data_IF_509331868196
#
_entry.id   IF_509331868196
#
_cell.length_a   1.000
_cell.length_b   1.000
_cell.length_c   1.000
_cell.angle_alpha   90.00
_cell.angle_beta   90.00
_cell.angle_gamma   90.00
#
_symmetry.space_group_name_H-M   'P 1'
#
loop_
_entity.id
_entity.type
_entity.pdbx_description
1 polymer ?
#
# COMPACT_ATOMS: atom_id res chain seq x y z
N UNK A 1 -9.02 -7.14 1.30
CA UNK A 1 -7.47 -6.95 2.42
C UNK A 1 -6.16 -7.87 1.80
N UNK A 2 -5.37 -7.20 1.78
CA UNK A 2 -3.99 -7.42 0.95
C UNK A 2 -3.42 -8.33 2.41
N UNK A 3 -2.25 -9.01 1.92
CA UNK A 3 -1.40 -10.03 2.49
C UNK A 3 -0.50 -9.25 2.69
N UNK A 4 0.31 -9.33 3.79
CA UNK A 4 2.06 -8.76 4.12
C UNK A 4 2.69 -9.65 4.91
N UNK A 5 3.44 -10.36 4.18
CA UNK A 5 4.71 -11.51 4.89
C UNK A 5 5.84 -10.67 5.39
N UNK A 6 5.36 -10.83 6.74
CA UNK A 6 7.00 -10.22 7.62
C UNK A 6 7.53 -11.45 8.76
N UNK A 7 8.87 -11.68 8.21
CA UNK A 7 9.36 -12.64 8.73
C UNK A 7 9.92 -12.12 10.72
N UNK A 8 9.21 -12.96 11.32
CA UNK A 8 9.64 -12.33 12.64
C UNK A 8 10.93 -13.45 13.45
N UNK A 9 12.10 -12.43 13.84
CA UNK A 9 13.10 -12.78 14.67
C UNK A 9 12.57 -12.67 16.04
N UNK A 10 12.87 -14.13 16.57
CA UNK A 10 12.27 -14.33 18.39
C UNK A 10 13.67 -13.97 18.53
N UNK A 11 14.66 -13.54 19.63
CA UNK A 11 16.21 -13.43 19.48
C UNK A 11 16.00 -13.80 20.81
N UNK A 12 16.92 -14.88 21.34
CA UNK A 12 17.72 -15.10 22.68
C UNK A 12 18.94 -15.20 23.15
N UNK A 13 19.11 -15.45 24.02
CA UNK A 13 20.60 -16.03 24.27
C UNK A 13 20.01 -17.31 25.33
N UNK A 14 20.59 -18.22 25.20
CA UNK A 14 20.10 -19.21 25.42
C UNK A 14 20.55 -19.86 27.00
N UNK A 15 21.87 -19.22 27.12
CA UNK A 15 22.73 -19.11 28.48
C UNK A 15 21.38 -18.67 29.49
N UNK A 16 20.94 -17.57 29.34
CA UNK A 16 19.19 -16.93 30.43
C UNK A 16 18.13 -17.84 29.92
N UNK A 17 17.87 -18.47 29.01
CA UNK A 17 16.81 -19.74 28.98
C UNK A 17 16.88 -20.65 29.82
N UNK A 18 18.18 -21.03 29.89
CA UNK A 18 18.71 -22.28 30.88
C UNK A 18 18.78 -22.17 32.01
N UNK A 19 18.35 -21.30 32.65
CA UNK A 19 18.42 -20.90 34.33
C UNK A 19 16.84 -21.59 34.74
N UNK A 20 17.04 -22.41 35.64
CA UNK A 20 15.55 -22.76 36.51
C UNK A 20 14.73 -21.81 36.79
N UNK A 21 15.48 -20.66 37.04
CA UNK A 21 14.57 -19.10 37.42
C UNK A 21 13.53 -18.68 35.78
N UNK A 22 14.51 -19.04 34.81
CA UNK A 22 13.71 -18.26 33.53
C UNK A 22 13.08 -19.29 32.68
N UNK A 23 13.33 -20.71 32.58
CA UNK A 23 12.57 -22.04 32.46
C UNK A 23 11.96 -21.29 31.09
N UNK A 24 12.58 -21.54 30.34
CA UNK A 24 11.87 -21.25 28.42
C UNK A 24 11.10 -19.62 28.28
N UNK A 25 11.85 -19.09 28.93
CA UNK A 25 11.01 -17.10 29.17
C UNK A 25 11.17 -16.87 27.59
N UNK A 26 12.20 -17.40 26.68
CA UNK A 26 12.30 -16.80 25.27
C UNK A 26 10.81 -17.61 24.42
N UNK A 27 10.97 -18.43 24.04
CA UNK A 27 10.22 -19.34 23.96
C UNK A 27 8.59 -18.84 24.26
N UNK A 28 8.18 -19.10 25.48
CA UNK A 28 6.59 -18.36 26.11
C UNK A 28 6.53 -16.89 25.48
N UNK A 29 8.00 -16.68 25.56
CA UNK A 29 7.27 -14.78 25.20
C UNK A 29 7.28 -14.91 23.55
N UNK A 30 8.13 -15.72 22.67
CA UNK A 30 7.44 -16.01 21.57
C UNK A 30 5.90 -16.24 21.09
N UNK A 31 5.48 -17.20 22.01
CA UNK A 31 4.09 -17.40 21.95
C UNK A 31 3.28 -16.36 22.07
N UNK A 32 3.15 -15.70 22.84
CA UNK A 32 3.00 -14.56 23.11
C UNK A 32 2.69 -13.34 22.34
N UNK A 33 4.09 -12.90 21.52
CA UNK A 33 4.01 -12.54 20.65
C UNK A 33 3.13 -12.94 19.10
N UNK A 34 3.61 -13.62 18.92
CA UNK A 34 2.44 -14.68 17.36
C UNK A 34 1.19 -14.58 18.11
N UNK A 35 0.42 -14.87 19.13
CA UNK A 35 -1.10 -14.61 19.78
C UNK A 35 -0.94 -12.67 19.77
N UNK A 36 -0.54 -11.71 19.56
CA UNK A 36 -0.37 -10.38 19.68
C UNK A 36 -0.60 -10.38 17.73
N UNK A 37 0.56 -10.99 17.35
CA UNK A 37 0.61 -10.73 15.67
C UNK A 37 -0.83 -11.42 15.27
N UNK A 38 -1.44 -12.33 15.31
CA UNK A 38 -2.75 -12.74 14.59
C UNK A 38 -3.66 -11.49 14.45
N UNK A 39 -3.57 -10.86 15.59
CA UNK A 39 -4.75 -9.71 15.86
C UNK A 39 -4.98 -8.70 14.33
N UNK A 40 -3.20 -8.67 13.94
CA UNK A 40 -2.80 -7.01 13.42
C UNK A 40 -3.83 -7.69 11.59
N UNK A 41 -4.61 -7.05 11.29
CA UNK A 41 -5.09 -6.83 9.94
C UNK A 41 -4.00 -7.30 9.09
N UNK A 42 -4.19 -8.02 7.89
CA UNK A 42 -3.61 -8.04 6.81
C UNK A 42 -2.02 -8.86 7.25
N UNK A 43 -1.71 -8.80 8.05
CA UNK A 43 -0.12 -9.74 8.57
C UNK A 43 -0.23 -11.12 8.75
N UNK A 44 0.55 -11.40 8.35
CA UNK A 44 1.06 -12.86 7.46
C UNK A 44 2.71 -12.94 8.47
N UNK A 45 3.09 -14.01 9.69
CA UNK A 45 4.19 -14.07 10.19
C UNK A 45 4.68 -15.16 9.57
N UNK A 46 5.98 -15.05 9.46
CA UNK A 46 7.29 -16.17 9.21
C UNK A 46 7.64 -16.19 10.11
N UNK A 47 7.98 -17.45 10.44
CA UNK A 47 8.75 -17.17 11.96
C UNK A 47 9.54 -18.80 11.77
N UNK A 48 10.80 -18.91 12.25
CA UNK A 48 11.32 -20.15 12.83
C UNK A 48 10.50 -21.31 13.03
N UNK A 49 9.79 -22.23 12.91
CA UNK A 49 9.61 -23.66 13.75
C UNK A 49 10.64 -24.31 14.74
N UNK A 50 9.82 -24.88 15.56
CA UNK A 50 11.01 -25.52 16.75
C UNK A 50 11.69 -26.75 16.38
N UNK A 51 11.08 -26.87 14.91
CA UNK A 51 11.93 -27.91 14.30
C UNK A 51 13.49 -27.39 13.90
N UNK A 52 13.08 -25.98 13.69
CA UNK A 52 14.31 -25.27 12.74
C UNK A 52 14.93 -24.77 13.49
N UNK A 53 14.68 -24.05 14.70
CA UNK A 53 15.66 -23.43 15.92
C UNK A 53 14.82 -23.65 16.86
N UNK A 54 16.01 -24.04 18.01
CA UNK A 54 15.53 -24.14 19.57
C UNK A 54 14.32 -23.28 19.83
N UNK A 55 13.39 -23.59 20.15
CA UNK A 55 12.36 -23.06 20.64
C UNK A 55 11.65 -22.21 19.67
N UNK A 56 11.86 -22.18 18.65
CA UNK A 56 11.65 -21.59 17.49
C UNK A 56 12.42 -19.95 17.44
N UNK A 57 13.25 -20.00 18.43
CA UNK A 57 13.95 -18.68 18.77
C UNK A 57 15.31 -18.78 17.85
N UNK A 58 16.12 -17.48 17.97
CA UNK A 58 17.11 -17.19 16.92
C UNK A 58 18.10 -16.92 18.53
N UNK A 59 19.12 -17.79 18.71
CA UNK A 59 20.12 -17.46 19.57
C UNK A 59 21.34 -17.89 19.30
N UNK A 60 21.90 -18.81 18.00
CA UNK A 60 22.97 -18.93 17.87
C UNK A 60 23.49 -18.54 16.42
N UNK A 61 25.22 -18.43 15.32
CA UNK A 61 24.96 -17.92 14.24
C UNK A 61 24.41 -19.11 13.08
N UNK A 62 24.45 -20.22 13.71
CA UNK A 62 23.74 -21.81 12.57
C UNK A 62 21.99 -20.85 12.62
N UNK A 63 21.50 -20.75 13.52
CA UNK A 63 19.67 -20.44 13.80
C UNK A 63 19.63 -18.97 12.63
N UNK A 64 20.21 -18.14 13.07
CA UNK A 64 20.38 -16.89 12.42
C UNK A 64 20.72 -16.70 11.19
N UNK A 65 21.34 -17.73 10.08
CA UNK A 65 21.71 -18.18 9.08
C UNK A 65 20.32 -18.94 8.81
N UNK A 66 19.85 -20.05 9.34
CA UNK A 66 18.42 -20.85 9.14
C UNK A 66 17.57 -19.88 9.08
N UNK A 67 17.51 -19.02 9.70
CA UNK A 67 16.28 -17.72 9.49
C UNK A 67 16.30 -16.89 8.29
N UNK A 68 17.72 -16.68 8.07
CA UNK A 68 17.76 -15.75 6.81
C UNK A 68 16.89 -16.89 5.50
N UNK A 69 17.82 -17.97 5.59
CA UNK A 69 17.48 -18.92 4.28
C UNK A 69 15.84 -19.11 4.53
N UNK A 70 15.04 -19.22 5.19
CA UNK A 70 13.57 -19.31 5.51
C UNK A 70 13.11 -17.88 4.97
N UNK A 71 13.55 -16.80 5.88
CA UNK A 71 12.71 -15.20 5.11
C UNK A 71 13.00 -15.18 3.28
N UNK A 72 14.26 -15.62 3.08
CA UNK A 72 14.40 -15.19 1.83
C UNK A 72 13.87 -16.43 0.57
N UNK A 73 13.29 -17.54 1.64
CA UNK A 73 12.28 -18.38 0.38
C UNK A 73 11.31 -17.97 0.60
N UNK A 74 10.56 -17.00 1.58
CA UNK A 74 9.46 -16.86 1.79
C UNK A 74 8.99 -15.62 1.06
N UNK A 75 9.86 -14.47 0.61
CA UNK A 75 10.28 -13.60 -0.50
C UNK A 75 9.45 -12.91 1.11
N UNK A 76 9.55 -12.21 2.31
CA UNK A 76 9.20 -11.65 3.29
C UNK A 76 9.35 -9.76 3.10
N UNK A 77 8.32 -9.30 2.88
CA UNK A 77 8.77 -7.68 2.52
C UNK A 77 9.01 -6.81 3.40
N UNK A 78 9.15 -7.64 5.17
CA UNK A 78 9.92 -7.00 5.84
C UNK A 78 10.68 -8.10 7.28
N UNK A 79 11.06 -7.83 8.10
CA UNK A 79 11.30 -8.21 9.39
C UNK A 79 11.17 -7.58 10.84
N UNK A 80 10.53 -8.09 11.79
CA UNK A 80 10.52 -7.82 12.87
C UNK A 80 11.50 -8.83 13.60
N UNK A 81 12.50 -7.99 14.68
CA UNK A 81 13.99 -8.65 15.47
C UNK A 81 12.65 -8.17 17.10
N UNK A 82 12.56 -9.17 17.80
CA UNK A 82 11.95 -9.02 19.03
C UNK A 82 13.19 -9.88 20.01
N UNK A 83 13.24 -8.77 21.19
CA UNK A 83 14.65 -9.10 22.11
C UNK A 83 13.75 -10.18 23.17
N UNK A 84 14.01 -11.39 23.26
CA UNK A 84 12.84 -12.49 23.92
C UNK A 84 13.09 -12.53 25.47
N UNK A 85 14.83 -12.18 25.71
CA UNK A 85 15.46 -12.12 27.20
C UNK A 85 16.25 -11.04 26.74
N UNK A 86 17.74 -11.70 26.75
CA UNK A 86 18.32 -10.91 26.26
C UNK A 86 19.13 -10.37 25.02
N UNK A 87 18.70 -11.80 24.61
CA UNK A 87 19.25 -11.93 22.68
C UNK A 87 21.05 -11.93 22.56
N UNK A 88 21.02 -12.50 21.04
CA UNK A 88 22.36 -12.44 20.94
C UNK A 88 22.59 -11.24 19.47
N UNK A 89 23.85 -10.50 19.87
CA UNK A 89 24.03 -10.09 18.35
C UNK A 89 24.55 -10.77 17.55
N UNK A 90 25.45 -11.52 17.84
CA UNK A 90 26.28 -12.35 16.47
C UNK A 90 25.29 -12.78 15.74
N UNK A 91 24.22 -14.12 16.33
CA UNK A 91 23.24 -14.39 15.57
C UNK A 91 22.27 -13.52 14.52
N UNK A 92 21.76 -12.72 15.05
CA UNK A 92 21.11 -11.46 14.36
C UNK A 92 22.01 -10.94 12.90
N UNK A 93 23.38 -10.54 13.59
CA UNK A 93 24.84 -10.44 12.41
C UNK A 93 24.45 -11.43 11.38
N UNK A 94 24.47 -12.59 11.72
CA UNK A 94 24.80 -13.80 10.62
C UNK A 94 23.63 -14.00 9.84
N UNK A 95 22.41 -13.92 10.43
CA UNK A 95 21.22 -13.39 9.89
C UNK A 95 21.33 -11.81 8.98
N UNK A 96 21.39 -11.19 9.15
CA UNK A 96 21.35 -9.72 8.43
C UNK A 96 22.75 -10.01 7.22
N UNK A 97 23.50 -10.73 7.41
CA UNK A 97 24.73 -11.05 6.03
C UNK A 97 23.95 -11.69 4.58
N UNK A 98 22.76 -12.30 4.57
CA UNK A 98 21.92 -13.11 3.99
C UNK A 98 20.75 -12.00 3.66
N UNK A 99 20.38 -11.30 4.30
CA UNK A 99 19.25 -10.31 4.20
C UNK A 99 19.51 -9.12 3.51
N UNK A 100 19.16 -8.58 1.98
CA UNK A 100 19.15 -7.79 1.27
C UNK A 100 18.96 -6.45 1.96
N UNK A 101 19.80 -5.07 1.96
CA UNK A 101 19.76 -3.91 2.62
C UNK A 101 19.08 -2.75 2.79
N UNK A 102 18.17 -3.36 2.05
CA UNK A 102 16.78 -2.20 1.70
C UNK A 102 15.43 -2.52 2.64
N UNK A 103 16.17 -3.79 3.46
CA UNK A 103 14.93 -4.93 4.07
C UNK A 103 14.30 -3.66 5.09
N UNK A 104 13.27 -3.73 4.96
CA UNK A 104 12.59 -2.26 6.13
C UNK A 104 12.92 -3.37 7.87
N UNK A 105 13.11 -3.16 8.87
CA UNK A 105 12.97 -3.45 10.25
C UNK A 105 12.61 -2.73 10.99
N UNK A 106 11.83 -3.66 11.90
CA UNK A 106 11.28 -2.99 13.17
C UNK A 106 11.50 -3.86 14.17
N UNK A 107 12.64 -3.31 15.39
CA UNK A 107 13.29 -4.04 16.27
C UNK A 107 12.33 -3.35 17.86
N UNK A 108 12.03 -4.57 18.43
CA UNK A 108 11.49 -4.16 19.34
C UNK A 108 11.99 -5.07 21.24
N UNK A 109 11.99 -5.05 22.05
CA UNK A 109 12.21 -5.28 23.18
C UNK A 109 11.48 -5.88 24.50
N UNK A 110 11.26 -6.73 24.81
CA UNK A 110 10.07 -6.91 25.91
C UNK A 110 10.41 -6.64 27.23
N UNK A 111 9.24 -6.22 27.79
CA UNK A 111 9.75 -5.90 29.52
C UNK A 111 10.37 -7.15 30.06
N UNK A 112 10.81 -6.08 31.30
CA UNK A 112 11.62 -7.53 32.19
C UNK A 112 10.56 -8.10 33.24
N UNK A 113 10.68 -8.68 33.23
CA UNK A 113 9.99 -9.68 34.94
C UNK A 113 10.04 -9.03 36.18
N UNK A 114 9.65 -9.19 37.21
CA UNK A 114 9.70 -9.45 38.33
C UNK A 114 11.14 -10.14 38.92
N UNK A 115 11.96 -9.08 39.55
CA UNK A 115 13.25 -10.01 40.18
C UNK A 115 12.53 -10.96 41.41
N UNK A 116 13.75 -11.88 41.08
CA UNK A 116 13.27 -13.47 42.11
C UNK A 116 13.63 -13.07 43.77
N UNK A 117 13.41 -13.83 44.47
CA UNK A 117 13.32 -13.60 45.74
C UNK A 117 14.79 -13.37 46.24
N UNK A 118 15.65 -13.72 45.48
CA UNK A 118 17.31 -13.74 45.51
C UNK A 118 17.98 -12.26 45.09
N UNK A 119 17.10 -11.92 44.23
CA UNK A 119 17.35 -10.48 43.35
C UNK A 119 17.77 -10.55 42.48
N UNK A 120 17.72 -11.80 41.25
CA UNK A 120 18.39 -12.22 40.02
C UNK A 120 17.31 -11.48 38.74
N UNK A 121 17.44 -11.19 37.79
CA UNK A 121 16.60 -10.91 36.67
C UNK A 121 15.97 -12.08 36.50
N UNK A 122 15.04 -11.63 35.45
CA UNK A 122 14.23 -12.54 34.75
C UNK A 122 14.96 -12.59 33.34
N UNK A 123 15.13 -11.06 32.83
CA UNK A 123 15.84 -11.05 31.61
C UNK A 123 16.79 -9.74 31.47
N UNK A 124 17.53 -9.35 30.52
CA UNK A 124 18.22 -8.07 30.18
C UNK A 124 17.87 -7.22 28.73
N UNK A 125 16.53 -7.31 28.71
CA UNK A 125 15.84 -6.95 26.96
C UNK A 125 16.39 -5.95 26.77
N UNK A 126 16.65 -4.43 27.29
CA UNK A 126 17.04 -3.52 27.44
C UNK A 126 18.63 -3.59 27.55
N UNK A 127 19.50 -3.98 27.76
CA UNK A 127 20.60 -3.96 27.27
C UNK A 127 20.65 -4.69 26.41
N UNK A 128 20.09 -6.13 25.62
CA UNK A 128 19.97 -6.62 24.57
C UNK A 128 19.60 -5.83 23.19
N UNK A 129 18.79 -5.13 23.81
CA UNK A 129 18.35 -4.08 22.77
C UNK A 129 19.24 -3.13 21.83
N UNK A 130 20.17 -2.37 22.86
CA UNK A 130 21.39 -1.40 22.73
C UNK A 130 22.06 -2.26 22.05
N UNK A 131 22.46 -3.43 22.13
CA UNK A 131 23.02 -4.20 21.15
C UNK A 131 22.84 -4.86 19.98
N UNK A 132 21.33 -5.03 19.41
CA UNK A 132 20.71 -5.28 18.48
C UNK A 132 20.45 -4.41 17.54
N UNK A 133 20.24 -3.35 17.88
CA UNK A 133 20.56 -1.92 17.25
C UNK A 133 21.33 -1.25 16.92
N UNK A 134 22.83 -1.68 17.76
CA UNK A 134 23.84 -1.58 17.34
C UNK A 134 24.76 -2.49 16.32
N UNK A 135 24.18 -3.58 16.10
CA UNK A 135 24.37 -4.82 15.05
C UNK A 135 23.54 -4.27 14.05
N UNK A 136 22.81 -4.14 13.72
CA UNK A 136 21.62 -3.54 12.76
C UNK A 136 22.36 -2.26 12.18
N UNK A 137 22.75 -1.19 13.01
CA UNK A 137 23.39 -0.01 12.34
C UNK A 137 24.78 0.12 11.60
N UNK A 138 25.71 -0.89 12.46
CA UNK A 138 27.00 -1.11 12.12
C UNK A 138 27.03 -1.60 10.76
N UNK A 139 25.78 -2.48 10.21
CA UNK A 139 25.73 -3.07 9.27
C UNK A 139 24.85 -2.11 7.80
N UNK A 140 24.32 -1.14 8.30
CA UNK A 140 23.91 -0.19 7.06
C UNK A 140 22.83 -0.52 7.13
N UNK A 141 21.56 -1.06 8.31
CA UNK A 141 20.66 -1.56 7.97
C UNK A 141 19.98 -0.33 8.85
N UNK A 142 18.78 0.34 7.82
CA UNK A 142 17.63 1.40 8.56
C UNK A 142 16.59 0.60 9.60
N UNK A 143 16.19 0.77 10.27
CA UNK A 143 15.14 0.26 11.03
C UNK A 143 14.52 1.48 12.08
N UNK A 144 13.28 0.97 12.29
CA UNK A 144 11.89 1.48 13.42
C UNK A 144 12.46 0.73 14.32
N UNK A 145 12.10 1.55 15.79
CA UNK A 145 12.38 0.69 16.91
C UNK A 145 11.10 1.34 17.72
N UNK A 146 10.36 0.29 18.45
CA UNK A 146 9.62 0.30 19.44
C UNK A 146 10.25 0.30 20.78
N UNK A 147 9.52 1.19 21.57
CA UNK A 147 9.71 1.29 23.06
C UNK A 147 9.83 0.21 24.04
N UNK A 148 10.06 -0.47 24.23
CA UNK A 148 10.74 -1.79 25.26
C UNK A 148 8.55 -1.90 25.92
N UNK A 149 8.03 -3.14 25.73
CA UNK A 149 6.77 -2.67 25.57
C UNK A 149 6.70 -4.56 25.92
N UNK A 150 5.27 -5.03 26.28
CA UNK A 150 5.06 -6.32 26.25
C UNK A 150 3.76 -6.64 24.93
N UNK A 151 3.49 -7.85 24.19
CA UNK A 151 2.62 -7.90 23.05
C UNK A 151 1.39 -7.43 22.94
N UNK A 152 1.24 -7.23 24.40
CA UNK A 152 -0.14 -7.06 24.59
C UNK A 152 -0.58 -5.24 25.03
N UNK A 153 0.51 -4.74 24.73
CA UNK A 153 0.46 -3.32 25.25
C UNK A 153 0.02 -2.48 23.91
N UNK A 154 -1.05 -1.61 23.70
CA UNK A 154 -1.38 -1.17 22.47
C UNK A 154 -0.60 -0.44 21.72
N UNK A 155 0.76 0.40 22.40
CA UNK A 155 1.82 0.75 21.20
C UNK A 155 2.86 -0.63 20.60
N UNK A 156 3.04 -1.95 21.07
CA UNK A 156 2.97 -2.78 20.40
C UNK A 156 2.32 -2.82 19.12
N UNK A 157 0.57 -2.97 18.87
CA UNK A 157 0.13 -3.03 18.04
C UNK A 157 -0.37 -2.18 16.97
N UNK A 158 -0.02 -0.59 17.61
CA UNK A 158 -0.41 -0.27 16.59
C UNK A 158 1.27 0.37 16.01
N UNK A 159 2.26 0.25 16.12
CA UNK A 159 3.45 0.42 15.37
C UNK A 159 3.44 -1.21 14.45
N UNK A 160 3.23 -2.36 15.13
CA UNK A 160 3.66 -3.28 14.24
C UNK A 160 2.70 -3.27 12.94
N UNK A 161 1.11 -2.81 13.13
CA UNK A 161 0.21 -2.32 12.35
C UNK A 161 0.89 -1.45 11.12
N UNK A 162 1.36 -0.16 11.89
CA UNK A 162 1.82 0.66 11.06
C UNK A 162 2.75 -0.10 10.26
N UNK A 163 3.90 -0.57 10.91
CA UNK A 163 4.80 -0.97 10.12
C UNK A 163 4.42 -1.89 8.91
N UNK A 164 3.74 -2.96 9.22
CA UNK A 164 3.09 -3.78 8.20
C UNK A 164 2.44 -3.13 7.25
N UNK A 165 1.76 -1.79 7.11
CA UNK A 165 1.33 -1.10 6.32
C UNK A 165 2.37 -0.31 5.48
N UNK A 166 3.38 -0.03 6.04
CA UNK A 166 4.31 0.38 5.61
C UNK A 166 5.34 -0.56 4.37
N UNK A 167 5.41 -1.57 5.21
CA UNK A 167 6.09 -2.90 4.12
C UNK A 167 4.85 -3.00 2.47
N UNK A 168 4.01 -3.47 2.91
CA UNK A 168 3.11 -3.77 1.83
C UNK A 168 3.43 -2.01 0.78
N UNK A 169 3.34 -1.10 1.23
CA UNK A 169 3.40 0.14 0.18
C UNK A 169 4.78 0.22 0.01
N UNK A 170 5.83 -0.37 0.64
CA UNK A 170 7.38 -0.24 -0.40
C UNK A 170 7.68 -1.54 -0.98
N UNK A 171 7.07 -2.26 -0.70
CA UNK A 171 7.53 -4.04 -1.90
C UNK A 171 6.34 -3.52 -2.82
N UNK A 172 5.01 -2.63 -3.28
CA UNK A 172 4.71 -2.12 -4.40
C UNK A 172 4.84 -0.90 -4.82
N UNK A 173 5.68 0.03 -4.03
CA UNK A 173 6.09 1.24 -4.98
C UNK A 173 7.49 0.74 -5.69
N UNK A 174 8.64 -0.20 -5.03
CA UNK A 174 9.91 -0.50 -5.52
C UNK A 174 9.46 -1.40 -6.42
N UNK A 175 10.01 -1.07 -7.95
CA UNK A 175 9.96 -1.48 -9.25
C UNK A 175 8.53 -1.45 -9.65
N UNK A 176 7.78 -0.55 -8.98
CA UNK A 176 6.36 -0.42 -9.87
C UNK A 176 6.60 -0.47 -11.36
N UNK A 177 5.46 -0.65 -12.05
CA UNK A 177 5.30 -0.23 -13.34
C UNK A 177 4.04 -0.09 -13.51
N UNK A 178 4.58 1.73 -14.57
CA UNK A 178 3.36 2.32 -14.64
C UNK A 178 2.81 2.70 -16.13
N UNK A 179 2.00 2.22 -16.33
CA UNK A 179 0.82 2.80 -17.70
C UNK A 179 0.71 4.56 -17.93
N UNK A 180 1.65 4.91 -18.88
CA UNK A 180 1.43 6.23 -19.23
C UNK A 180 0.30 6.22 -20.12
N UNK A 181 -0.63 6.54 -20.51
CA UNK A 181 -1.71 7.13 -21.70
C UNK A 181 -1.72 8.35 -21.96
N UNK A 182 -1.12 8.47 -23.05
CA UNK A 182 -0.69 9.65 -23.90
C UNK A 182 0.22 10.22 -22.81
N UNK A 183 -0.08 11.85 -23.12
CA UNK A 183 0.80 13.16 -22.51
C UNK A 183 -0.16 14.32 -21.75
N UNK A 184 0.51 14.40 -20.92
CA UNK A 184 -0.28 15.50 -20.04
C UNK A 184 -0.71 16.72 -20.92
N UNK A 185 -1.94 17.23 -20.30
CA UNK A 185 -2.51 18.24 -21.48
C UNK A 185 -1.69 19.87 -21.20
N UNK A 186 -1.37 20.24 -22.47
CA UNK A 186 -0.73 21.32 -22.64
C UNK A 186 -0.97 22.52 -21.53
N UNK A 187 0.15 23.12 -20.99
CA UNK A 187 0.02 24.07 -19.84
C UNK A 187 0.18 23.80 -18.54
N UNK A 188 0.33 22.17 -18.53
CA UNK A 188 0.25 21.70 -16.97
C UNK A 188 1.47 21.60 -16.72
N UNK A 189 2.37 22.17 -16.88
CA UNK A 189 3.92 22.18 -16.53
C UNK A 189 4.24 21.29 -14.98
N UNK A 190 2.91 21.82 -14.27
CA UNK A 190 3.17 20.82 -12.68
C UNK A 190 3.11 19.47 -12.68
N UNK A 191 2.06 18.70 -13.62
CA UNK A 191 2.73 17.44 -13.29
C UNK A 191 3.53 16.77 -14.51
N UNK A 192 4.93 17.61 -14.49
CA UNK A 192 6.11 17.06 -14.79
C UNK A 192 7.13 16.38 -13.64
N UNK A 193 7.63 15.16 -14.25
CA UNK A 193 8.40 14.50 -13.61
C UNK A 193 9.70 13.85 -13.93
N UNK A 194 10.78 13.31 -13.41
CA UNK A 194 11.60 12.94 -13.75
C UNK A 194 11.69 11.05 -13.83
N UNK A 195 11.46 10.29 -14.78
CA UNK A 195 11.57 9.01 -15.27
C UNK A 195 12.70 8.59 -14.86
N UNK A 196 14.19 9.53 -15.22
CA UNK A 196 15.21 8.82 -14.69
C UNK A 196 15.15 8.69 -12.89
N UNK A 197 15.08 9.87 -12.70
CA UNK A 197 15.14 9.47 -11.09
C UNK A 197 13.93 8.46 -10.28
N UNK A 198 12.77 7.99 -11.23
CA UNK A 198 12.19 6.92 -10.97
C UNK A 198 12.64 5.61 -11.11
N UNK A 199 13.20 5.55 -12.13
CA UNK A 199 13.83 4.54 -12.51
C UNK A 199 15.13 4.40 -11.50
N UNK A 200 15.86 5.39 -11.90
CA UNK A 200 17.81 5.02 -10.82
C UNK A 200 17.05 5.12 -9.39
N UNK A 201 16.41 5.64 -8.66
CA UNK A 201 16.03 5.71 -7.41
C UNK A 201 14.99 4.61 -7.12
N UNK A 202 14.25 4.27 -7.17
CA UNK A 202 13.50 2.71 -7.29
C UNK A 202 13.44 1.90 -7.76
N UNK A 203 13.78 2.18 -9.02
CA UNK A 203 13.42 1.10 -9.42
C UNK A 203 12.06 0.51 -10.47
N UNK A 204 11.51 1.79 -10.83
CA UNK A 204 10.67 1.76 -11.14
C UNK A 204 10.33 1.91 -12.68
N UNK A 205 9.17 1.38 -13.42
CA UNK A 205 9.34 1.54 -14.81
C UNK A 205 7.96 2.07 -15.33
N UNK A 206 8.27 3.01 -16.27
CA UNK A 206 6.80 4.04 -17.53
C UNK A 206 6.80 3.30 -18.33
N UNK A 207 5.39 2.79 -18.54
CA UNK A 207 4.97 2.13 -20.15
C UNK A 207 3.93 2.90 -20.63
N UNK A 208 5.39 3.93 -21.92
CA UNK A 208 3.89 4.41 -22.12
C UNK A 208 3.37 3.86 -23.52
N UNK A 209 2.21 4.53 -23.77
CA UNK A 209 1.42 4.18 -24.71
C UNK A 209 0.79 5.56 -25.45
N UNK A 210 1.08 5.74 -26.83
CA UNK A 210 0.40 7.00 -27.49
C UNK A 210 -1.25 6.87 -27.57
N UNK A 211 -1.78 7.99 -27.98
CA UNK A 211 -3.20 7.86 -27.86
C UNK A 211 -3.52 7.18 -29.30
N UNK A 212 -2.83 7.15 -30.73
CA UNK A 212 -3.49 6.15 -31.68
C UNK A 212 -3.27 5.21 -31.76
N UNK A 213 -2.37 4.30 -30.72
CA UNK A 213 -2.43 3.02 -30.59
C UNK A 213 -3.27 2.47 -29.43
N UNK A 214 -3.87 3.49 -28.27
CA UNK A 214 -4.70 3.23 -27.49
C UNK A 214 -6.22 3.18 -28.13
N UNK A 215 -6.32 4.25 -29.43
CA UNK A 215 -7.82 4.54 -30.04
C UNK A 215 -7.89 3.18 -31.02
N UNK A 216 -6.88 2.89 -31.72
CA UNK A 216 -6.58 1.72 -32.25
C UNK A 216 -7.34 0.62 -31.55
N UNK A 217 -6.88 0.30 -30.52
CA UNK A 217 -7.91 -0.95 -29.25
C UNK A 217 -8.79 -0.26 -29.33
N UNK A 218 -8.78 0.20 -28.94
CA UNK A 218 -10.48 0.90 -28.26
C UNK A 218 -11.31 0.70 -29.60
N UNK A 219 -11.12 1.03 -31.01
CA UNK A 219 -12.38 0.74 -32.06
C UNK A 219 -12.32 -0.44 -32.27
N UNK A 220 -11.05 -1.25 -32.12
CA UNK A 220 -11.21 -3.28 -32.35
C UNK A 220 -12.07 -3.45 -31.41
N UNK A 221 -12.35 -2.74 -30.34
CA UNK A 221 -13.61 -3.20 -28.88
C UNK A 221 -15.21 -3.17 -29.73
N UNK A 222 -15.71 -3.66 -30.47
CA UNK A 222 -16.89 -3.70 -30.88
C UNK A 222 -18.18 -3.41 -29.74
N UNK A 223 -19.27 -2.68 -30.75
CA UNK A 223 -20.42 -2.72 -29.13
C UNK A 223 -20.82 -3.87 -29.02
N UNK A 224 -20.96 -5.01 -29.68
CA UNK A 224 -21.20 -6.40 -29.42
C UNK A 224 -20.77 -7.02 -28.76
N UNK A 225 -19.15 -6.78 -28.36
CA UNK A 225 -18.01 -7.42 -27.90
C UNK A 225 -19.05 -7.40 -26.23
N UNK A 226 -18.42 -8.63 -25.90
CA UNK A 226 -19.01 -9.55 -24.09
C UNK A 226 -18.52 -8.72 -23.21
N UNK A 227 -17.32 -8.36 -23.61
CA UNK A 227 -17.08 -7.73 -22.09
C UNK A 227 -17.64 -5.98 -21.88
N UNK A 228 -17.83 -5.30 -23.31
CA UNK A 228 -18.19 -4.38 -23.33
C UNK A 228 -19.51 -3.96 -22.78
N UNK A 229 -20.23 -5.52 -23.41
CA UNK A 229 -21.78 -5.21 -23.12
C UNK A 229 -21.80 -5.67 -21.64
N UNK A 230 -21.39 -6.49 -21.12
CA UNK A 230 -20.89 -6.61 -19.42
C UNK A 230 -20.93 -5.26 -19.09
N UNK A 231 -19.54 -4.53 -19.70
CA UNK A 231 -19.26 -3.50 -18.63
C UNK A 231 -20.22 -1.77 -18.84
N UNK A 232 -21.16 -1.95 -19.78
CA UNK A 232 -21.83 -1.11 -19.77
C UNK A 232 -23.25 -1.33 -19.85
N UNK A 233 -23.26 -2.28 -18.98
CA UNK A 233 -24.80 -2.89 -18.11
C UNK A 233 -24.40 -3.00 -16.72
N UNK A 234 -22.98 -2.58 -16.54
CA UNK A 234 -22.42 -2.31 -14.88
C UNK A 234 -22.36 -1.01 -14.86
N UNK A 235 -22.08 -0.21 -15.89
CA UNK A 235 -22.35 1.25 -16.07
C UNK A 235 -23.82 1.97 -14.84
N UNK A 236 -24.49 1.22 -16.54
CA UNK A 236 -26.25 1.48 -15.76
C UNK A 236 -26.54 1.25 -14.81
N UNK A 237 -26.41 0.23 -14.26
CA UNK A 237 -26.92 -0.58 -12.83
C UNK A 237 -25.76 0.16 -12.18
N UNK A 238 -24.84 0.61 -11.74
CA UNK A 238 -24.13 1.66 -10.87
C UNK A 238 -24.82 2.80 -10.72
N UNK A 239 -25.13 3.55 -11.80
CA UNK A 239 -25.83 4.91 -11.43
C UNK A 239 -27.35 5.03 -11.19
N UNK A 240 -27.70 5.86 -9.89
CA UNK A 240 -29.15 6.19 -9.51
C UNK A 240 -29.72 7.28 -10.82
N UNK A 241 -28.85 7.87 -11.33
CA UNK A 241 -29.13 8.66 -12.19
C UNK A 241 -28.60 8.41 -13.56
N UNK A 242 -29.17 8.56 -14.96
CA UNK A 242 -28.34 8.89 -16.03
C UNK A 242 -29.50 10.03 -16.94
N UNK A 243 -28.58 10.99 -16.69
CA UNK A 243 -28.79 12.08 -18.10
C UNK A 243 -28.05 12.94 -18.90
N UNK A 244 -28.83 13.38 -20.01
CA UNK A 244 -28.26 13.79 -21.17
C UNK A 244 -27.68 13.26 -21.71
N UNK A 245 -27.89 11.97 -21.53
CA UNK A 245 -27.26 10.56 -22.32
C UNK A 245 -27.01 10.53 -23.54
N UNK A 246 -25.68 10.39 -24.72
CA UNK A 246 -26.16 11.08 -26.13
C UNK A 246 -25.61 9.15 -26.71
N UNK A 247 -26.06 9.13 -28.03
CA UNK A 247 -25.75 8.07 -28.71
C UNK A 247 -24.38 7.37 -28.45
N UNK A 248 -24.53 5.89 -28.45
CA UNK A 248 -23.11 5.26 -27.59
C UNK A 248 -22.42 5.74 -26.44
N UNK A 249 -22.51 7.02 -25.84
CA UNK A 249 -21.72 7.07 -24.61
C UNK A 249 -21.23 6.32 -23.73
N UNK A 250 -22.65 5.32 -23.03
CA UNK A 250 -22.25 4.12 -22.22
C UNK A 250 -21.40 3.39 -23.20
N UNK A 251 -21.56 2.86 -24.57
CA UNK A 251 -20.70 2.55 -25.07
C UNK A 251 -19.38 2.54 -25.27
N UNK A 252 -19.30 3.87 -25.63
CA UNK A 252 -17.60 4.46 -25.43
C UNK A 252 -16.76 4.28 -24.36
N UNK A 253 -17.78 4.51 -23.41
CA UNK A 253 -17.08 4.41 -21.90
C UNK A 253 -16.81 2.89 -21.08
N UNK A 254 -17.44 2.14 -21.94
CA UNK A 254 -17.16 0.58 -21.64
C UNK A 254 -16.33 0.34 -22.67
N UNK A 255 -15.86 0.49 -23.69
CA UNK A 255 -14.80 0.31 -24.98
C UNK A 255 -13.70 0.92 -23.97
N UNK A 256 -13.86 2.27 -23.78
CA UNK A 256 -12.60 2.75 -22.98
C UNK A 256 -11.81 2.34 -21.46
N UNK A 257 -12.61 1.90 -20.56
CA UNK A 257 -12.46 1.22 -19.69
C UNK A 257 -12.17 -0.71 -19.71
N UNK A 258 -11.93 -0.96 -20.99
CA UNK A 258 -11.86 -2.29 -21.42
C UNK A 258 -10.38 -2.64 -22.02
N UNK A 259 -10.44 -1.26 -22.71
CA UNK A 259 -8.89 -1.08 -23.49
C UNK A 259 -8.04 -0.43 -22.65
N UNK A 260 -8.23 0.18 -21.42
CA UNK A 260 -7.42 0.65 -20.49
C UNK A 260 -7.43 -0.80 -19.15
N UNK A 261 -8.35 -1.57 -19.15
CA UNK A 261 -7.78 -2.95 -18.49
C UNK A 261 -6.97 -3.82 -19.36
N UNK A 262 -7.09 -3.84 -20.59
CA UNK A 262 -6.20 -4.72 -21.29
C UNK A 262 -4.86 -4.40 -21.83
N UNK A 263 -4.72 -2.76 -21.60
CA UNK A 263 -3.28 -2.43 -21.52
C UNK A 263 -2.53 -2.17 -20.21
N UNK A 264 -3.69 -2.40 -19.04
CA UNK A 264 -2.84 -2.78 -17.67
C UNK A 264 -2.83 -4.11 -17.91
N UNK A 265 -3.24 -5.14 -17.94
CA UNK A 265 -3.04 -6.68 -17.59
C UNK A 265 -1.96 -6.99 -18.74
N UNK A 266 -1.47 -6.58 -20.14
CA UNK A 266 -1.07 -6.84 -20.86
C UNK A 266 0.55 -6.42 -20.30
N UNK A 267 0.90 -5.04 -20.05
CA UNK A 267 1.88 -4.98 -19.20
C UNK A 267 2.35 -4.68 -17.97
N UNK A 268 1.06 -5.73 -17.16
CA UNK A 268 1.13 -6.10 -15.92
C UNK A 268 1.53 -4.52 -15.43
N UNK A 269 0.60 -3.88 -15.20
CA UNK A 269 0.61 -2.20 -14.25
C UNK A 269 -0.68 -2.71 -13.68
N UNK A 270 -0.83 -2.05 -12.21
CA UNK A 270 -1.85 -1.83 -11.65
C UNK A 270 -1.94 -0.23 -11.41
N UNK A 271 -1.21 0.58 -11.84
CA UNK A 271 -1.24 1.98 -11.78
C UNK A 271 -0.87 2.77 -13.22
N UNK A 272 -2.16 4.01 -13.27
CA UNK A 272 -2.26 4.20 -14.76
C UNK A 272 -2.36 5.64 -14.43
N UNK A 273 -1.83 6.20 -15.52
CA UNK A 273 -1.94 7.52 -15.79
C UNK A 273 -2.36 8.01 -16.93
N UNK A 274 -3.81 8.81 -17.14
CA UNK A 274 -4.27 8.77 -18.85
C UNK A 274 -4.69 9.71 -19.32
N UNK A 275 -4.80 10.42 -20.31
CA UNK A 275 -5.24 11.23 -20.63
C UNK A 275 -6.48 11.33 -20.42
N UNK A 276 -7.16 12.42 -20.39
CA UNK A 276 -8.56 12.48 -20.27
C UNK A 276 -8.88 13.94 -21.01
N UNK A 277 -8.50 14.76 -21.61
CA UNK A 277 -8.06 15.50 -22.79
C UNK A 277 -7.20 15.49 -23.89
N UNK A 278 -8.07 16.15 -24.92
CA UNK A 278 -9.19 16.94 -25.54
C UNK A 278 -9.64 15.74 -26.55
N UNK A 279 -8.82 14.96 -26.87
CA UNK A 279 -9.35 14.27 -28.01
C UNK A 279 -10.03 12.45 -27.78
N UNK A 280 -10.07 12.43 -26.12
CA UNK A 280 -11.08 11.73 -26.27
C UNK A 280 -12.88 12.26 -26.00
N UNK A 281 -12.78 13.33 -25.77
CA UNK A 281 -14.02 14.16 -26.24
C UNK A 281 -14.34 13.94 -27.34
N UNK A 282 -13.41 14.96 -28.29
CA UNK A 282 -13.85 15.13 -30.00
C UNK A 282 -14.22 13.95 -30.64
N UNK A 283 -13.94 13.01 -30.46
CA UNK A 283 -13.82 11.63 -30.94
C UNK A 283 -14.57 10.55 -30.91
N UNK A 284 -14.95 10.42 -29.43
CA UNK A 284 -16.02 9.44 -28.48
C UNK A 284 -17.28 10.15 -28.11
N UNK A 285 -16.84 11.58 -27.55
CA UNK A 285 -17.47 12.49 -26.80
C UNK A 285 -18.17 11.76 -25.83
N UNK A 286 -17.56 11.66 -24.66
CA UNK A 286 -17.39 10.95 -23.63
C UNK A 286 -16.11 11.78 -23.00
N UNK A 287 -16.34 12.01 -21.35
CA UNK A 287 -15.22 12.17 -20.67
C UNK A 287 -15.04 10.73 -20.12
N UNK A 288 -13.82 10.84 -19.31
CA UNK A 288 -13.08 9.86 -18.38
C UNK A 288 -13.26 9.55 -17.01
N UNK A 289 -14.05 10.38 -16.58
CA UNK A 289 -14.21 10.71 -15.09
C UNK A 289 -14.49 9.27 -14.46
N UNK A 290 -16.13 8.80 -15.43
CA UNK A 290 -16.47 7.82 -14.58
C UNK A 290 -15.40 6.36 -15.07
N UNK A 291 -15.11 6.49 -15.54
CA UNK A 291 -14.12 5.24 -16.04
C UNK A 291 -13.11 5.54 -15.25
N UNK A 292 -12.55 6.34 -14.91
CA UNK A 292 -11.57 6.57 -13.41
C UNK A 292 -12.23 5.93 -11.87
N UNK A 293 -13.07 6.73 -12.06
CA UNK A 293 -13.95 5.81 -10.59
C UNK A 293 -14.27 4.42 -10.86
N UNK A 294 -14.44 4.06 -11.87
CA UNK A 294 -14.72 2.66 -12.22
C UNK A 294 -13.60 1.46 -11.60
N UNK A 295 -12.59 2.11 -12.30
CA UNK A 295 -11.11 1.55 -12.35
C UNK A 295 -10.94 1.91 -10.75
N UNK A 296 -10.70 2.82 -10.05
CA UNK A 296 -9.82 2.73 -8.43
C UNK A 296 -11.30 2.33 -7.43
N UNK A 297 -12.43 1.68 -7.84
CA UNK A 297 -13.06 1.31 -7.21
C UNK A 297 -12.39 -0.49 -7.54
N UNK A 298 -12.16 -1.11 -8.48
CA UNK A 298 -11.68 -2.28 -8.91
C UNK A 298 -10.17 -2.14 -8.18
N UNK A 299 -9.69 -1.82 -7.86
CA UNK A 299 -8.34 -1.56 -7.29
C UNK A 299 -6.98 -1.07 -7.82
N UNK A 300 -7.35 -0.75 -9.11
CA UNK A 300 -6.63 0.03 -9.73
C UNK A 300 -6.17 1.42 -9.18
N UNK A 301 -4.82 2.05 -9.75
CA UNK A 301 -4.42 4.01 -9.04
C UNK A 301 -5.02 4.49 -10.41
N UNK A 302 -5.69 5.19 -11.13
CA UNK A 302 -5.79 5.78 -11.73
C UNK A 302 -5.74 7.76 -11.72
N UNK A 303 -4.25 7.91 -12.31
CA UNK A 303 -3.95 9.76 -12.16
C UNK A 303 -5.09 10.35 -13.37
N UNK A 304 -5.56 11.18 -13.29
CA UNK A 304 -6.21 12.13 -14.54
C UNK A 304 -4.98 12.88 -15.16
N UNK A 305 -5.38 13.18 -16.25
CA UNK A 305 -4.33 14.32 -17.24
C UNK A 305 -3.54 13.88 -17.04
N UNK A 306 -2.50 12.26 -16.98
CA UNK A 306 -1.51 12.05 -17.20
C UNK A 306 -0.49 12.19 -15.78
N UNK A 307 -1.58 12.62 -14.51
CA UNK A 307 -0.42 12.60 -13.93
C UNK A 307 0.08 11.30 -13.23
N UNK A 308 1.29 10.85 -13.41
CA UNK A 308 2.62 9.76 -13.14
C UNK A 308 2.51 10.19 -11.88
N UNK A 309 3.12 11.24 -10.86
CA UNK A 309 3.17 11.29 -9.58
C UNK A 309 2.12 11.10 -8.64
N UNK A 310 1.17 11.58 -9.17
CA UNK A 310 -0.53 11.32 -8.32
C UNK A 310 -0.96 10.22 -8.51
N UNK A 311 -0.61 9.42 -9.50
CA UNK A 311 -0.79 7.70 -9.86
C UNK A 311 -0.20 7.10 -8.70
N UNK A 312 0.96 7.45 -8.73
CA UNK A 312 2.37 6.94 -8.12
C UNK A 312 1.73 6.54 -6.15
N UNK A 313 0.91 8.64 -6.23
CA UNK A 313 0.60 8.61 -4.96
C UNK A 313 -0.35 7.73 -4.25
N UNK A 314 -1.49 7.64 -4.89
CA UNK A 314 -2.74 7.26 -4.91
C UNK A 314 -2.08 5.45 -5.06
N UNK A 315 -1.47 5.18 -5.44
CA UNK A 315 -0.94 3.63 -5.35
C UNK A 315 -0.22 2.79 -3.98
N UNK A 316 0.46 3.83 -3.39
CA UNK A 316 1.16 4.21 -1.96
C UNK A 316 0.09 4.06 -0.93
N UNK A 317 -1.31 5.10 -1.05
CA UNK A 317 -2.15 5.36 -0.06
C UNK A 317 -3.05 3.94 -0.23
N UNK A 318 -3.35 3.32 -1.82
CA UNK A 318 -4.13 2.03 -1.78
C UNK A 318 -3.48 0.94 -0.66
N UNK A 319 -2.33 1.00 -1.02
CA UNK A 319 -1.08 -0.43 -0.41
C UNK A 319 -1.25 0.24 1.00
N UNK A 320 -1.19 1.47 1.38
CA UNK A 320 -1.06 1.83 2.95
C UNK A 320 -2.58 1.20 3.71
N UNK A 321 -3.76 1.88 2.81
CA UNK A 321 -5.35 1.02 3.22
C UNK A 321 -4.95 -0.94 3.04
N UNK A 322 -4.22 -1.36 2.65
CA UNK A 322 -3.85 -2.86 2.52
C UNK A 322 -5.36 -3.24 1.41
N UNK A 323 -5.38 -2.12 0.31
CA UNK A 323 -6.52 -2.09 -0.09
C UNK A 323 -7.84 -2.22 -0.18
N UNK A 324 -8.16 -2.04 1.31
CA UNK A 324 -9.36 -2.10 1.92
C UNK A 324 -10.16 -0.39 1.15
N UNK A 325 -9.31 0.77 1.41
CA UNK A 325 -9.71 1.90 1.01
C UNK A 325 -9.59 2.26 -0.08
N UNK A 326 -10.31 2.42 -1.36
CA UNK A 326 -9.47 3.40 -2.74
C UNK A 326 -8.61 4.97 -1.99
N UNK A 327 -7.94 5.31 -2.73
CA UNK A 327 -7.50 6.68 -2.28
C UNK A 327 -8.04 7.75 -3.70
N UNK A 328 -8.24 9.05 -3.10
CA UNK A 328 -9.26 9.44 -4.03
C UNK A 328 -7.37 10.63 -4.80
N UNK A 329 -8.42 11.15 -5.90
CA UNK A 329 -7.43 12.19 -6.46
C UNK A 329 -8.46 13.56 -6.69
N UNK A 330 -7.99 14.22 -6.13
CA UNK A 330 -8.82 15.69 -5.93
C UNK A 330 -7.74 16.77 -6.35
N UNK A 331 -8.68 18.23 -6.85
CA UNK A 331 -8.12 19.27 -7.12
C UNK A 331 -8.40 19.97 -5.77
N UNK A 332 -7.21 21.15 -5.13
CA UNK A 332 -7.23 22.12 -4.25
C UNK A 332 -7.78 23.40 -5.15
N UNK A 333 -9.38 23.17 -5.60
CA UNK A 333 -9.92 24.06 -6.64
C UNK A 333 -10.20 25.65 -6.09
N UNK A 334 -11.06 26.03 -4.99
CA UNK A 334 -10.88 27.14 -4.53
C UNK A 334 -11.34 27.08 -3.34
N UNK A 335 -10.76 28.59 -2.59
CA UNK A 335 -11.29 28.80 -1.42
C UNK A 335 -12.10 29.52 -1.06
N UNK A 336 -12.84 29.08 0.04
CA UNK A 336 -13.82 29.83 0.75
C UNK A 336 -13.91 30.99 0.72
N UNK A 337 -15.29 32.06 -0.03
CA UNK A 337 -15.16 32.56 -0.13
C UNK A 337 -14.81 34.17 1.07
N UNK A 338 -15.11 33.67 2.16
CA UNK A 338 -15.49 34.91 3.72
C UNK A 338 -14.32 33.87 4.81
N UNK A 339 -14.34 32.47 4.81
CA UNK A 339 -13.98 31.33 5.43
C UNK A 339 -12.76 31.46 5.46
N UNK A 340 -10.99 32.17 6.36
CA UNK A 340 -9.83 32.01 5.90
C UNK A 340 -9.67 30.30 6.43
N UNK A 341 -8.57 30.04 5.84
CA UNK A 341 -8.17 28.19 6.01
C UNK A 341 -9.56 27.25 5.63
N UNK A 342 -10.13 27.84 4.99
CA UNK A 342 -11.48 26.58 4.05
C UNK A 342 -11.17 26.84 2.70
N UNK A 343 -11.23 25.77 2.62
CA UNK A 343 -11.23 25.16 0.37
C UNK A 343 -11.99 24.05 0.52
N UNK A 344 -12.37 24.29 -1.00
CA UNK A 344 -12.76 22.65 -1.40
C UNK A 344 -12.10 21.86 -2.21
N UNK A 345 -11.91 21.10 -1.36
CA UNK A 345 -11.14 19.81 -2.32
C UNK A 345 -12.53 19.15 -3.20
N UNK A 346 -12.30 19.14 -4.98
CA UNK A 346 -13.07 18.76 -5.99
C UNK A 346 -12.43 18.07 -7.09
N UNK A 347 -12.96 17.31 -7.62
CA UNK A 347 -12.52 16.92 -8.95
C UNK A 347 -13.78 16.42 -9.74
N UNK A 348 -13.34 16.38 -11.07
CA UNK A 348 -15.07 16.25 -11.68
C UNK A 348 -15.22 14.99 -12.17
N UNK A 349 -15.33 13.91 -10.94
CA UNK A 349 -16.14 12.76 -10.91
C UNK A 349 -14.78 11.35 -11.09
N UNK A 350 -13.83 11.32 -10.89
CA UNK A 350 -12.90 10.22 -10.79
C UNK A 350 -12.93 9.63 -9.48
N UNK A 351 -13.18 10.36 -8.49
CA UNK A 351 -13.38 8.82 -7.20
C UNK A 351 -14.79 8.05 -7.19
N UNK A 352 -13.47 6.66 -6.06
CA UNK A 352 -13.93 5.69 -6.56
C UNK A 352 -15.43 5.56 -5.56
N UNK A 353 -16.63 5.41 -6.13
CA UNK A 353 -17.55 5.17 -5.54
C UNK A 353 -17.83 4.65 -4.12
N UNK A 354 -17.34 4.15 -3.67
CA UNK A 354 -17.23 3.66 -2.33
C UNK A 354 -17.08 4.74 -1.76
N UNK A 355 -16.67 5.59 -1.42
CA UNK A 355 -15.86 7.00 -0.85
C UNK A 355 -17.04 7.82 -0.99
N UNK A 356 -18.19 8.02 -2.11
CA UNK A 356 -19.48 8.71 -1.87
C UNK A 356 -20.45 8.64 -0.48
N UNK A 357 -20.64 9.69 0.12
CA UNK A 357 -21.72 9.34 1.20
C UNK A 357 -22.63 9.36 1.12
N UNK A 358 -23.24 8.40 2.34
CA UNK A 358 -24.69 7.50 2.24
C UNK A 358 -25.54 8.35 1.57
N UNK A 359 -25.82 9.83 1.78
CA UNK A 359 -26.79 10.57 1.60
C UNK A 359 -26.50 10.85 0.07
N UNK A 360 -25.50 10.64 -0.49
CA UNK A 360 -24.90 11.24 -1.97
C UNK A 360 -25.71 10.19 -3.27
N UNK A 361 -26.08 10.40 -4.03
CA UNK A 361 -26.54 9.72 -5.10
C UNK A 361 -24.79 9.86 -6.60
N UNK A 362 -25.26 8.55 -6.93
CA UNK A 362 -24.10 8.50 -8.25
C UNK A 362 -25.37 8.82 -9.78
N UNK A 363 -24.84 9.66 -10.22
CA UNK A 363 -25.21 10.70 -11.18
C UNK A 363 -24.62 10.79 -12.90
N UNK A 364 -24.94 9.77 -13.67
CA UNK A 364 -24.11 10.24 -14.86
C UNK A 364 -24.78 11.11 -15.57
N UNK A 365 -24.12 11.96 -16.13
CA UNK A 365 -24.74 13.62 -16.40
C UNK A 365 -24.05 14.27 -17.69
N UNK A 366 -24.51 15.24 -18.19
CA UNK A 366 -23.50 16.76 -18.70
C UNK A 366 -22.22 17.05 -17.76
N UNK A 367 -21.27 17.55 -17.87
CA UNK A 367 -20.57 18.37 -17.20
C UNK A 367 -21.03 19.97 -17.86
N UNK A 368 -22.04 20.28 -16.85
CA UNK A 368 -21.83 21.75 -18.00
C UNK A 368 -20.83 22.71 -18.41
N UNK A 369 -19.96 22.82 -17.47
CA UNK A 369 -18.73 23.69 -17.14
C UNK A 369 -17.80 23.60 -18.65
N UNK A 370 -18.01 21.74 -18.79
CA UNK A 370 -16.68 20.95 -19.51
C UNK A 370 -17.36 20.86 -20.89
N UNK A 371 -18.95 20.71 -21.29
CA UNK A 371 -19.37 20.41 -22.09
C UNK A 371 -19.32 18.87 -22.52
N UNK A 372 -18.65 18.20 -21.32
CA UNK A 372 -18.75 16.35 -21.65
C UNK A 372 -19.85 15.76 -20.46
N UNK A 373 -20.03 14.76 -21.61
CA UNK A 373 -21.17 13.49 -20.57
C UNK A 373 -19.91 12.80 -20.09
N UNK A 374 -20.21 12.23 -18.80
CA UNK A 374 -20.12 10.72 -18.40
C UNK A 374 -18.96 11.19 -16.84
N UNK A 375 -19.52 12.07 -16.27
CA UNK A 375 -18.40 12.13 -14.98
C UNK A 375 -19.77 11.52 -14.22
N UNK A 376 -18.65 10.86 -13.10
CA UNK A 376 -19.54 10.20 -12.09
C UNK A 376 -19.53 10.53 -10.48
N UNK A 377 -20.90 10.56 -10.13
CA UNK A 377 -20.50 10.94 -8.58
C UNK A 377 -20.74 12.47 -8.66
N UNK A 378 -22.06 13.56 -8.32
CA UNK A 378 -22.06 14.37 -7.99
C UNK A 378 -22.43 14.02 -6.37
N UNK A 379 -21.51 13.93 -5.08
CA UNK A 379 -21.50 13.88 -4.07
C UNK A 379 -20.49 14.16 -3.19
N UNK A 380 -20.85 14.59 -1.76
CA UNK A 380 -19.97 14.70 -0.92
C UNK A 380 -19.54 13.35 -0.53
N UNK A 381 -18.06 13.40 -0.76
CA UNK A 381 -17.37 12.37 0.50
C UNK A 381 -17.69 12.11 1.82
N UNK A 382 -17.80 10.75 2.25
CA UNK A 382 -18.20 10.85 3.96
C UNK A 382 -17.54 12.17 4.20
N UNK A 383 -17.96 12.41 5.84
CA UNK A 383 -17.27 13.10 6.75
C UNK A 383 -15.75 12.73 7.11
N UNK A 384 -15.75 11.69 7.65
CA UNK A 384 -14.57 10.53 8.25
C UNK A 384 -13.56 11.28 7.57
N UNK A 385 -13.65 11.31 5.68
CA UNK A 385 -12.70 11.08 5.41
C UNK A 385 -11.81 12.90 5.24
N UNK A 386 -12.82 13.49 5.61
CA UNK A 386 -12.54 15.36 5.32
C UNK A 386 -11.66 15.51 6.32
N UNK A 387 -11.22 15.04 7.51
CA UNK A 387 -10.14 15.12 8.46
C UNK A 387 -8.65 14.51 8.40
N UNK A 388 -8.45 14.90 7.09
CA UNK A 388 -7.18 14.99 7.09
C UNK A 388 -6.18 15.92 6.99
N UNK A 389 -5.94 16.10 8.55
CA UNK A 389 -4.86 17.37 8.90
C UNK A 389 -3.77 17.15 8.51
N UNK A 390 -3.35 18.17 7.10
CA UNK A 390 -2.03 17.90 7.06
C UNK A 390 -1.35 18.56 8.32
N UNK A 391 -0.39 17.78 8.28
CA UNK A 391 0.83 17.85 9.15
C UNK A 391 2.21 18.76 8.40
#
# INVERSE_FOLDING_TARGET
>A
MQKVKIGFVPSTWESWDGSAYTGKLAGKMRARCLEAFAKIPGLEIVAPSEELTQDGCVGTVEEGMKAADLFNKENVQGLIIGNMNFGFETAIGAMLSKIRKDMPVLHFATRSGPFSPQGNRANDTWCGQFMTCSALKRRGFKFEHIITCNPEDEIFASKVETFTRACNAISRFVGMRILQVGTRPTGFESEFFSEEGLMRNFSQVLVPVDLATAYERMDALTAENPEVQRIAKEIRGGADLITDETPNSIVNQARFERMLVELAEEYHCNTIASSCWESLQHRYGIAACSTFSRLNSQGYSVGCEVDVMGAITMSIMNSCALGMIPADFIDWTDLHPTEPNVWLAWHCGNAACELCASNSKTHLMMNERLGLWGPYCYGSMAVSYTHLRAH
#
